data_IF_640809063820
#
_entry.id   IF_640809063820
#
_cell.length_a   1.000
_cell.length_b   1.000
_cell.length_c   1.000
_cell.angle_alpha   90.00
_cell.angle_beta   90.00
_cell.angle_gamma   90.00
#
_symmetry.space_group_name_H-M   'P 1'
#
loop_
_entity.id
_entity.type
_entity.pdbx_description
1 polymer ?
#
# COMPACT_ATOMS: atom_id res chain seq x y z
N UNK A 1 -20.05 -1.92 -6.99
CA UNK A 1 -18.80 -1.40 -6.93
C UNK A 1 -18.59 -0.01 -7.16
N UNK A 2 -19.76 0.64 -7.65
CA UNK A 2 -19.80 2.19 -8.39
C UNK A 2 -19.37 2.95 -6.92
N UNK A 3 -20.08 2.88 -5.72
CA UNK A 3 -20.13 3.35 -4.48
C UNK A 3 -18.56 3.31 -3.92
N UNK A 4 -18.21 2.43 -3.91
CA UNK A 4 -17.27 1.64 -3.47
C UNK A 4 -15.83 2.56 -4.40
N UNK A 5 -15.98 2.75 -5.56
CA UNK A 5 -15.36 2.96 -5.96
C UNK A 5 -15.20 4.84 -6.56
N UNK A 6 -16.40 5.29 -6.24
CA UNK A 6 -16.55 6.71 -6.05
C UNK A 6 -15.93 7.13 -4.39
N UNK A 7 -15.84 6.14 -3.60
CA UNK A 7 -15.13 6.69 -2.17
C UNK A 7 -13.63 6.55 -2.01
N UNK A 8 -13.32 5.61 -3.17
CA UNK A 8 -11.73 4.82 -3.15
C UNK A 8 -11.13 5.95 -2.86
N UNK A 9 -10.80 7.46 -3.26
CA UNK A 9 -9.62 7.76 -3.79
C UNK A 9 -9.09 8.76 -2.28
N UNK A 10 -10.11 8.85 -1.62
CA UNK A 10 -9.70 9.38 -0.27
C UNK A 10 -9.14 8.89 0.55
N UNK A 11 -8.94 7.14 0.42
CA UNK A 11 -8.04 6.61 1.27
C UNK A 11 -6.81 6.01 0.83
N UNK A 12 -6.72 6.36 -1.01
CA UNK A 12 -5.80 6.09 -1.70
C UNK A 12 -4.80 7.07 -1.81
N UNK A 13 -5.07 8.28 -1.61
CA UNK A 13 -4.10 9.40 -2.45
C UNK A 13 -4.47 10.43 -1.37
N UNK A 14 -3.62 11.41 -0.95
CA UNK A 14 -3.86 12.53 0.09
C UNK A 14 -4.64 13.41 -1.31
N UNK A 15 -5.67 14.42 -0.37
CA UNK A 15 -6.16 15.38 -1.04
C UNK A 15 -5.61 16.15 -1.94
N UNK A 16 -4.46 17.06 -1.66
CA UNK A 16 -3.31 17.56 -2.38
C UNK A 16 -3.23 16.91 -3.88
N UNK A 17 -3.12 15.37 -4.18
CA UNK A 17 -2.89 14.78 -5.28
C UNK A 17 -3.88 14.48 -5.71
N UNK A 18 -4.84 14.05 -5.33
CA UNK A 18 -6.93 14.36 -6.01
C UNK A 18 -6.83 15.12 -6.76
N UNK A 19 -6.50 16.61 -6.09
CA UNK A 19 -6.89 17.89 -7.00
C UNK A 19 -5.60 17.91 -8.53
N UNK A 20 -4.28 17.74 -8.38
CA UNK A 20 -3.25 17.78 -9.17
C UNK A 20 -3.08 16.75 -10.37
N UNK A 21 -3.81 15.35 -9.76
CA UNK A 21 -4.04 14.63 -10.76
C UNK A 21 -5.43 13.78 -11.29
N UNK A 22 -6.04 14.64 -11.13
CA UNK A 22 -7.84 13.75 -11.46
C UNK A 22 -7.64 12.92 -12.55
N UNK A 23 -6.93 13.30 -13.77
CA UNK A 23 -7.17 11.83 -14.56
C UNK A 23 -6.48 10.20 -14.43
N UNK A 24 -5.47 10.61 -13.39
CA UNK A 24 -4.55 9.14 -12.81
C UNK A 24 -5.58 8.98 -12.01
N UNK A 25 -6.20 9.85 -10.71
CA UNK A 25 -7.23 9.12 -9.72
C UNK A 25 -8.45 8.53 -10.78
N UNK A 26 -9.00 9.12 -11.56
CA UNK A 26 -10.27 8.61 -12.21
C UNK A 26 -9.87 7.34 -12.88
N UNK A 27 -8.72 7.20 -13.66
CA UNK A 27 -8.30 5.83 -14.31
C UNK A 27 -7.68 4.59 -13.21
N UNK A 28 -7.45 5.08 -11.79
CA UNK A 28 -7.52 4.06 -10.54
C UNK A 28 -8.77 3.76 -10.31
N UNK A 29 -10.02 4.71 -10.08
CA UNK A 29 -11.33 4.52 -9.72
C UNK A 29 -11.91 3.27 -10.99
N UNK A 30 -11.97 3.64 -12.02
CA UNK A 30 -11.99 2.40 -13.23
C UNK A 30 -11.64 1.53 -12.64
N UNK A 31 -10.61 1.11 -12.61
CA UNK A 31 -9.59 0.04 -12.29
C UNK A 31 -10.79 -0.71 -11.45
N UNK A 32 -10.62 -0.25 -10.01
CA UNK A 32 -11.79 -0.88 -8.86
C UNK A 32 -13.38 -1.42 -9.63
N UNK A 33 -13.97 0.23 -10.25
CA UNK A 33 -15.26 -0.30 -10.51
C UNK A 33 -15.41 -1.02 -11.38
N UNK A 34 -14.20 -1.61 -12.60
CA UNK A 34 -14.65 -2.75 -13.22
C UNK A 34 -14.12 -4.18 -12.56
N UNK A 35 -13.78 -4.15 -11.13
CA UNK A 35 -13.97 -5.37 -10.82
C UNK A 35 -15.47 -6.40 -10.79
N UNK A 36 -15.13 -7.51 -10.31
CA UNK A 36 -16.47 -8.55 -10.10
C UNK A 36 -17.30 -7.90 -8.84
N UNK A 37 -18.29 -8.00 -8.18
CA UNK A 37 -18.22 -7.65 -6.81
C UNK A 37 -17.96 -8.66 -5.71
N UNK A 38 -18.30 -10.12 -6.40
CA UNK A 38 -18.37 -11.02 -6.01
C UNK A 38 -16.84 -11.32 -5.58
N UNK A 39 -16.15 -11.56 -6.45
CA UNK A 39 -14.74 -11.33 -6.54
C UNK A 39 -13.89 -10.52 -5.10
N UNK A 40 -14.49 -9.31 -5.35
CA UNK A 40 -13.92 -8.33 -3.91
C UNK A 40 -14.18 -8.68 -3.26
N UNK A 41 -15.59 -8.99 -2.67
CA UNK A 41 -16.10 -9.22 -1.53
C UNK A 41 -15.24 -11.21 -1.05
N UNK A 42 -15.14 -11.88 -1.76
CA UNK A 42 -14.70 -13.08 -1.48
C UNK A 42 -12.69 -12.44 -0.62
N UNK A 43 -12.30 -11.54 -1.59
CA UNK A 43 -11.01 -11.17 -1.14
C UNK A 43 -10.69 -10.16 0.07
N UNK A 44 -11.71 -9.78 0.50
CA UNK A 44 -12.66 -9.16 1.73
C UNK A 44 -12.55 -10.23 2.68
N UNK A 45 -13.02 -11.17 2.49
CA UNK A 45 -13.54 -12.28 3.50
C UNK A 45 -11.95 -12.85 3.76
N UNK A 46 -11.02 -12.73 2.46
CA UNK A 46 -10.26 -13.75 3.18
C UNK A 46 -8.88 -12.67 3.85
N UNK A 47 -8.97 -11.31 3.59
CA UNK A 47 -8.17 -10.27 4.18
C UNK A 47 -8.68 -10.75 5.69
N UNK A 48 -9.84 -10.42 5.73
CA UNK A 48 -10.84 -10.74 7.49
C UNK A 48 -10.31 -11.47 8.06
N UNK A 49 -9.95 -12.92 7.41
CA UNK A 49 -9.63 -13.84 8.50
C UNK A 49 -7.88 -13.92 8.10
N UNK A 50 -7.08 -13.49 7.91
CA UNK A 50 -5.68 -13.50 7.65
C UNK A 50 -4.91 -12.45 9.01
N UNK A 51 -4.87 -13.45 9.59
CA UNK A 51 -3.80 -12.91 10.82
C UNK A 51 -2.15 -13.84 10.75
N UNK A 52 -0.84 -12.53 10.23
CA UNK A 52 -0.18 -13.45 9.86
C UNK A 52 0.95 -12.61 10.79
N UNK A 53 0.50 -12.25 12.03
CA UNK A 53 1.38 -11.40 12.96
C UNK A 53 2.48 -12.52 13.47
N UNK A 54 2.29 -13.56 13.60
CA UNK A 54 3.04 -14.45 14.31
C UNK A 54 3.78 -15.04 13.09
N UNK A 55 3.43 -15.31 11.88
CA UNK A 55 3.74 -15.84 10.98
C UNK A 55 4.94 -15.25 10.28
N UNK A 56 4.55 -14.07 10.07
CA UNK A 56 6.37 -12.95 9.28
C UNK A 56 7.63 -12.99 10.69
N UNK A 57 7.23 -13.25 11.80
CA UNK A 57 8.47 -13.84 12.32
C UNK A 57 9.58 -14.56 11.72
N UNK A 58 9.23 -15.39 10.98
CA UNK A 58 9.90 -16.51 10.15
C UNK A 58 10.33 -15.91 9.15
N UNK A 59 10.13 -14.98 8.47
CA UNK A 59 10.86 -14.29 7.54
C UNK A 59 12.22 -14.34 7.79
N UNK A 60 13.03 -14.92 6.83
CA UNK A 60 14.66 -15.00 6.91
C UNK A 60 15.04 -14.60 5.87
N UNK A 61 14.20 -13.92 4.84
CA UNK A 61 15.21 -12.79 3.23
C UNK A 61 15.21 -11.79 3.62
N UNK A 62 16.13 -11.21 2.96
CA UNK A 62 15.81 -9.39 2.85
C UNK A 62 14.60 -9.24 2.81
N UNK A 63 14.26 -7.63 3.89
CA UNK A 63 12.85 -7.55 3.41
C UNK A 63 13.04 -6.13 3.38
N UNK A 64 12.13 -5.68 2.05
CA UNK A 64 11.43 -3.82 2.44
C UNK A 64 10.53 -4.14 2.61
N UNK A 65 10.19 -2.78 3.21
CA UNK A 65 8.26 -2.44 3.44
C UNK A 65 8.49 -1.04 3.37
N UNK A 66 7.52 -0.32 2.39
CA UNK A 66 7.10 0.77 1.86
C UNK A 66 5.82 1.00 2.50
N UNK A 67 6.23 2.31 3.30
CA UNK A 67 4.58 2.82 4.13
C UNK A 67 4.66 3.88 3.43
N UNK A 68 3.01 4.58 3.04
CA UNK A 68 2.67 5.91 2.94
C UNK A 68 2.39 6.63 4.18
N UNK A 69 2.93 7.66 4.14
CA UNK A 69 2.98 8.70 5.59
C UNK A 69 1.62 9.06 6.10
N UNK A 70 0.73 9.27 4.80
CA UNK A 70 -0.50 9.79 4.90
C UNK A 70 -1.52 8.39 5.11
N UNK A 71 -1.09 7.33 4.91
CA UNK A 71 -1.85 5.93 4.78
C UNK A 71 -3.03 5.67 5.43
N UNK A 72 -4.26 5.86 6.07
CA UNK A 72 -5.00 5.62 6.46
C UNK A 72 -5.84 4.03 6.75
N UNK A 73 -4.64 3.39 5.89
CA UNK A 73 -5.52 1.90 5.68
C UNK A 73 -4.54 0.70 6.58
N UNK A 74 -3.49 1.28 5.87
CA UNK A 74 -2.13 0.17 6.34
C UNK A 74 -0.78 1.29 6.86
N UNK A 75 -1.09 2.24 8.18
CA UNK A 75 -0.43 2.92 8.53
C UNK A 75 1.36 2.49 8.67
N UNK A 76 2.05 3.59 8.71
CA UNK A 76 2.72 3.93 9.44
C UNK A 76 3.41 2.96 10.59
N UNK A 77 2.31 2.52 11.75
CA UNK A 77 2.77 2.13 12.58
C UNK A 77 2.66 0.77 12.32
N UNK A 78 1.68 0.08 11.84
CA UNK A 78 1.08 -1.21 11.29
C UNK A 78 3.13 -1.70 10.72
N UNK A 79 3.20 -0.56 9.79
CA UNK A 79 4.51 -1.01 8.92
C UNK A 79 5.82 -0.78 10.39
N UNK A 80 5.67 -0.41 10.81
CA UNK A 80 6.94 -0.30 12.37
C UNK A 80 6.71 -1.56 13.17
N UNK A 81 5.60 -1.88 13.05
CA UNK A 81 5.07 -2.87 14.05
C UNK A 81 6.21 -4.64 13.22
N UNK A 82 5.61 -4.63 11.81
CA UNK A 82 6.26 -5.61 11.11
C UNK A 82 7.24 -5.26 10.80
N UNK A 83 8.16 -3.97 10.60
CA UNK A 83 10.04 -3.66 11.16
C UNK A 83 10.23 -4.62 12.04
N UNK A 84 9.87 -4.22 13.07
CA UNK A 84 10.13 -5.20 14.37
C UNK A 84 9.86 -6.46 14.29
N UNK A 85 9.04 -6.83 13.93
CA UNK A 85 8.87 -8.39 13.58
C UNK A 85 9.04 -9.42 13.09
N UNK A 86 10.22 -8.56 11.48
CA UNK A 86 10.57 -9.10 10.69
C UNK A 86 12.15 -8.89 10.99
N UNK A 87 12.97 -9.94 11.02
CA UNK A 87 14.35 -9.86 11.40
C UNK A 87 15.31 -9.25 10.81
N UNK A 88 15.82 -7.93 10.26
CA UNK A 88 16.59 -7.28 9.15
C UNK A 88 15.84 -6.79 8.19
N UNK A 89 14.43 -6.30 8.52
CA UNK A 89 13.90 -5.35 7.61
C UNK A 89 13.62 -4.30 7.93
N UNK A 90 13.71 -3.57 6.58
CA UNK A 90 13.85 -2.09 6.81
C UNK A 90 12.72 -1.15 6.08
N UNK A 91 12.25 -0.42 7.20
CA UNK A 91 11.08 0.77 6.48
C UNK A 91 11.53 1.67 5.38
N UNK A 92 10.96 1.96 4.49
CA UNK A 92 11.24 3.51 4.01
C UNK A 92 9.73 4.14 4.18
N UNK A 93 9.45 5.14 4.57
CA UNK A 93 7.80 6.30 4.68
C UNK A 93 8.38 6.61 3.59
N UNK A 94 7.95 6.86 2.82
CA UNK A 94 7.27 8.21 1.16
C UNK A 94 5.93 8.57 1.97
N UNK A 95 6.27 10.03 0.91
CA UNK A 95 5.25 11.24 0.81
C UNK A 95 3.71 11.17 0.02
N UNK A 96 3.24 10.37 0.56
CA UNK A 96 1.85 9.74 -0.16
C UNK A 96 1.03 8.66 0.90
N UNK A 97 -0.22 8.67 0.54
CA UNK A 97 -1.49 7.67 1.34
C UNK A 97 -1.09 6.20 0.70
N UNK A 98 -2.24 5.55 0.41
CA UNK A 98 -2.11 4.12 0.35
C UNK A 98 -1.44 3.49 -1.48
N UNK A 99 -1.59 3.97 -2.21
CA UNK A 99 -0.87 3.79 -3.73
C UNK A 99 -0.36 4.61 -3.57
N UNK A 100 1.17 4.12 -2.80
CA UNK A 100 2.32 5.23 -2.91
C UNK A 100 3.17 5.12 -4.11
N UNK A 101 2.74 3.79 -4.93
CA UNK A 101 3.44 3.93 -6.24
C UNK A 101 3.27 4.86 -7.03
N UNK A 102 1.95 5.12 -7.04
CA UNK A 102 1.24 6.01 -8.01
C UNK A 102 1.51 7.54 -7.16
N UNK A 103 1.36 7.73 -6.26
CA UNK A 103 1.08 9.30 -5.88
C UNK A 103 2.48 9.65 -5.33
N UNK A 104 3.67 8.65 -5.04
CA UNK A 104 5.22 9.36 -4.94
C UNK A 104 6.07 8.46 -5.99
N UNK A 105 5.94 8.14 -7.11
CA UNK A 105 6.91 7.31 -7.70
C UNK A 105 8.11 7.63 -7.93
N UNK A 106 8.59 8.50 -7.50
CA UNK A 106 10.28 8.97 -7.32
C UNK A 106 10.37 7.99 -5.98
N UNK A 107 9.90 8.74 -5.02
CA UNK A 107 10.47 8.17 -3.77
C UNK A 107 10.20 6.41 -3.49
N UNK A 108 8.80 6.29 -4.07
CA UNK A 108 8.91 4.25 -3.80
C UNK A 108 10.17 3.78 -5.08
N UNK A 109 10.15 4.29 -6.08
CA UNK A 109 11.31 3.76 -6.60
C UNK A 109 12.96 3.93 -6.59
N UNK A 110 12.72 4.91 -5.99
CA UNK A 110 14.43 5.21 -4.88
C UNK A 110 14.80 4.23 -4.09
N UNK A 111 13.26 3.95 -3.23
CA UNK A 111 13.41 2.92 -1.95
C UNK A 111 13.83 1.39 -2.59
N UNK A 112 12.41 1.52 -3.68
CA UNK A 112 12.98 -0.06 -4.25
C UNK A 112 14.49 -0.35 -4.78
N UNK A 113 14.67 0.57 -6.09
CA UNK A 113 15.89 0.38 -5.95
C UNK A 113 17.23 0.54 -5.20
N UNK A 114 17.05 1.38 -4.57
CA UNK A 114 18.20 1.01 -3.28
C UNK A 114 18.83 -0.19 -2.35
N UNK A 115 17.30 -0.93 -2.51
CA UNK A 115 17.12 -2.12 -1.76
C UNK A 115 17.43 -3.31 -2.29
N UNK A 116 17.02 -3.30 -4.19
CA UNK A 116 17.69 -4.33 -4.68
C UNK A 116 18.79 -4.25 -5.12
N UNK A 117 19.54 -3.57 -5.39
CA UNK A 117 21.24 -2.95 -5.75
C UNK A 117 21.80 -3.51 -4.74
N UNK A 118 20.95 -3.10 -2.98
CA UNK A 118 22.18 -3.85 -1.75
C UNK A 118 22.36 -5.01 -1.75
N UNK A 119 21.40 -5.64 -2.49
CA UNK A 119 22.00 -7.17 -2.70
C UNK A 119 20.46 -7.71 -2.09
N UNK A 120 19.60 -8.80 -2.87
CA UNK A 120 19.48 -9.70 -2.60
C UNK A 120 20.31 -10.81 -2.31
#
# INVERSE_FOLDING_TARGET
MAELAASSPGRWFTEPFIAAQPTLVAAAQGWIAGIAPEGYAACCEALAQADLRGAITGIRVPTLLIAGASDPVTTVADAQAMERAIAGARLAEVPASHLSNLEAPVAFGDALAAFLAAGA
#
